data_IF_600578611445
#
_entry.id   IF_600578611445
#
_cell.length_a   1.000
_cell.length_b   1.000
_cell.length_c   1.000
_cell.angle_alpha   90.00
_cell.angle_beta   90.00
_cell.angle_gamma   90.00
#
_symmetry.space_group_name_H-M   'P 1'
#
loop_
_entity.id
_entity.type
_entity.pdbx_description
1 polymer ?
#
# COMPACT_ATOMS: atom_id res chain seq x y z
N UNK A 1 -4.69 -44.62 -20.84
CA UNK A 1 -5.17 -42.73 -20.45
C UNK A 1 -5.24 -42.59 -19.18
N UNK A 2 -3.99 -42.12 -18.55
CA UNK A 2 -4.06 -42.09 -16.80
C UNK A 2 -3.27 -40.94 -16.74
N UNK A 3 -4.10 -40.03 -16.18
CA UNK A 3 -3.59 -38.60 -15.68
C UNK A 3 -2.59 -38.58 -14.76
N UNK A 4 -1.54 -38.10 -14.51
CA UNK A 4 -0.48 -38.02 -13.68
C UNK A 4 -0.25 -36.43 -13.08
N UNK A 5 -1.30 -36.39 -12.83
CA UNK A 5 -0.79 -35.07 -11.93
C UNK A 5 0.48 -34.83 -11.41
N UNK A 6 1.13 -33.87 -11.81
CA UNK A 6 2.31 -33.13 -12.06
C UNK A 6 2.26 -32.41 -10.35
N UNK A 7 2.51 -32.96 -9.15
CA UNK A 7 2.60 -32.37 -8.21
C UNK A 7 3.71 -31.59 -8.00
N UNK A 8 3.89 -30.34 -7.89
CA UNK A 8 4.34 -29.12 -6.75
C UNK A 8 5.75 -29.47 -6.08
N UNK A 9 6.31 -30.29 -6.50
CA UNK A 9 7.83 -30.37 -5.66
C UNK A 9 8.57 -29.20 -5.38
N UNK A 10 8.70 -28.41 -7.05
CA UNK A 10 9.60 -27.03 -7.27
C UNK A 10 9.08 -25.49 -7.04
N UNK A 11 7.83 -26.16 -6.24
CA UNK A 11 6.88 -25.18 -5.85
C UNK A 11 7.04 -24.46 -4.25
N UNK A 12 7.42 -25.40 -3.52
CA UNK A 12 7.40 -24.96 -1.87
C UNK A 12 8.71 -24.30 -1.80
N UNK A 13 9.53 -24.11 -2.38
CA UNK A 13 10.97 -23.29 -2.12
C UNK A 13 10.63 -21.72 -2.76
N UNK A 14 10.06 -21.65 -4.05
CA UNK A 14 9.28 -20.68 -3.87
C UNK A 14 8.42 -19.88 -3.30
N UNK A 15 7.66 -20.75 -2.75
CA UNK A 15 6.86 -20.10 -1.73
C UNK A 15 7.22 -19.49 -0.57
N UNK A 16 7.91 -19.97 -0.33
CA UNK A 16 8.72 -19.64 0.87
C UNK A 16 9.65 -18.49 1.06
N UNK A 17 10.34 -18.03 -0.47
CA UNK A 17 11.08 -17.48 -0.54
C UNK A 17 10.55 -16.51 -0.58
N UNK A 18 8.71 -16.09 -1.67
CA UNK A 18 7.95 -15.12 -1.65
C UNK A 18 7.56 -14.56 -0.26
N UNK A 19 7.34 -15.88 0.70
CA UNK A 19 6.67 -15.22 1.43
C UNK A 19 8.00 -14.79 3.01
N UNK A 20 9.48 -14.97 3.00
CA UNK A 20 10.06 -14.41 3.80
C UNK A 20 10.55 -12.94 3.16
N UNK A 21 10.51 -12.66 1.85
CA UNK A 21 10.49 -11.25 0.81
C UNK A 21 9.61 -10.52 1.37
N UNK A 22 8.14 -11.34 1.51
CA UNK A 22 6.91 -10.20 1.73
C UNK A 22 7.12 -10.29 3.53
N UNK A 23 7.46 -11.12 4.40
CA UNK A 23 7.37 -10.68 5.39
C UNK A 23 8.63 -9.42 5.71
N UNK A 24 9.29 -9.73 5.32
CA UNK A 24 10.74 -8.65 5.11
C UNK A 24 10.48 -7.36 4.56
N UNK A 25 9.64 -7.40 3.68
CA UNK A 25 9.41 -5.47 2.88
C UNK A 25 7.92 -5.25 3.86
N UNK A 26 7.54 -6.15 4.43
CA UNK A 26 5.93 -5.45 4.82
C UNK A 26 6.43 -5.48 6.70
N UNK A 27 7.65 -6.31 6.73
CA UNK A 27 7.57 -5.94 8.07
C UNK A 27 7.78 -4.36 8.86
N UNK A 28 9.20 -3.90 8.45
CA UNK A 28 9.02 -2.27 8.50
C UNK A 28 7.52 -1.41 8.09
N UNK A 29 6.78 -1.75 7.11
CA UNK A 29 5.40 -1.51 6.46
C UNK A 29 4.80 -1.35 8.31
N UNK A 30 4.66 -2.90 8.55
CA UNK A 30 3.74 -3.12 9.80
C UNK A 30 4.14 -2.27 11.28
N UNK A 31 5.10 -1.87 11.62
CA UNK A 31 5.82 -1.28 12.61
C UNK A 31 4.98 0.20 12.56
N UNK A 32 4.84 0.87 11.36
CA UNK A 32 4.21 2.30 11.32
C UNK A 32 2.73 2.29 11.96
N UNK A 33 1.84 1.03 11.96
CA UNK A 33 0.61 0.93 12.37
C UNK A 33 0.64 0.94 13.54
N UNK A 34 1.68 -0.02 13.66
CA UNK A 34 2.04 -0.44 15.66
C UNK A 34 2.15 0.13 16.26
N UNK A 35 3.47 1.60 15.74
CA UNK A 35 3.54 2.83 16.56
C UNK A 35 2.74 3.40 16.72
N UNK A 36 1.69 3.76 15.65
CA UNK A 36 0.59 4.69 15.36
C UNK A 36 -0.55 4.06 16.84
N UNK A 37 -0.56 3.57 17.00
CA UNK A 37 -1.36 2.73 17.94
C UNK A 37 -0.85 2.33 19.29
N UNK A 38 0.46 2.83 19.55
CA UNK A 38 1.31 2.78 20.25
C UNK A 38 1.38 4.45 20.95
N UNK A 39 1.33 4.92 22.49
CA UNK A 39 0.49 6.02 23.31
C UNK A 39 2.38 6.59 23.74
N UNK A 40 3.03 7.34 22.62
CA UNK A 40 3.67 7.86 22.87
C UNK A 40 4.13 8.42 22.32
N UNK A 41 4.30 9.95 22.14
CA UNK A 41 5.01 11.01 20.94
C UNK A 41 6.58 11.10 20.77
N UNK A 42 6.78 10.19 21.92
CA UNK A 42 8.55 10.04 21.77
C UNK A 42 9.12 8.79 21.60
N UNK A 43 9.81 7.85 21.03
CA UNK A 43 10.53 6.77 20.87
C UNK A 43 11.13 6.13 22.55
N UNK A 44 10.40 6.40 23.20
CA UNK A 44 11.17 6.55 24.82
C UNK A 44 9.94 5.40 25.58
N UNK A 45 10.82 4.29 26.72
CA UNK A 45 9.90 3.68 26.73
C UNK A 45 9.12 3.94 27.90
N UNK A 46 7.77 4.41 28.42
CA UNK A 46 7.16 2.88 28.97
C UNK A 46 6.08 2.98 27.91
N UNK A 47 5.98 1.32 27.62
CA UNK A 47 4.70 0.96 26.75
C UNK A 47 3.24 0.81 27.53
N UNK A 48 2.58 2.21 27.86
CA UNK A 48 0.86 2.56 28.74
C UNK A 48 0.19 2.06 28.19
N UNK A 49 0.18 1.87 26.71
CA UNK A 49 -1.38 1.51 26.09
C UNK A 49 -1.46 1.84 25.11
N UNK A 50 -3.22 1.13 24.48
CA UNK A 50 -3.60 1.66 23.27
C UNK A 50 -3.84 2.63 23.10
N UNK A 51 -3.68 3.67 22.08
CA UNK A 51 -4.39 5.14 22.45
C UNK A 51 -5.06 5.64 20.79
N UNK A 52 -6.18 5.97 20.98
CA UNK A 52 -6.89 6.54 19.17
C UNK A 52 -6.65 7.94 19.27
N UNK A 53 -6.43 8.70 20.43
CA UNK A 53 -6.65 10.08 20.59
C UNK A 53 -5.61 10.86 19.29
N UNK A 54 -4.44 10.78 18.37
CA UNK A 54 -4.17 11.26 17.19
C UNK A 54 -4.90 11.24 16.52
N UNK A 55 -5.97 10.50 16.43
CA UNK A 55 -6.46 9.44 14.64
C UNK A 55 -8.21 11.12 15.42
N UNK A 56 -8.24 11.35 16.95
CA UNK A 56 -9.69 12.26 17.10
C UNK A 56 -8.96 14.02 16.81
N UNK A 57 -7.56 13.98 17.38
CA UNK A 57 -7.34 15.26 16.81
C UNK A 57 -6.41 15.29 15.46
N UNK A 58 -6.37 14.38 14.50
CA UNK A 58 -6.07 14.29 12.77
C UNK A 58 -7.60 14.78 12.35
N UNK A 59 -8.64 13.95 12.59
CA UNK A 59 -10.27 14.53 12.60
C UNK A 59 -10.44 15.72 12.83
N UNK A 60 -10.43 16.29 13.75
CA UNK A 60 -10.36 17.77 14.12
C UNK A 60 -9.15 18.95 13.52
N UNK A 61 -8.61 18.61 12.52
CA UNK A 61 -7.30 18.99 11.87
C UNK A 61 -8.07 19.86 10.42
N UNK A 62 -8.46 20.92 10.21
CA UNK A 62 -8.87 21.57 9.25
C UNK A 62 -7.78 20.94 7.87
N UNK A 63 -6.65 21.47 8.38
CA UNK A 63 -5.20 21.48 7.52
C UNK A 63 -5.21 20.22 6.73
N UNK A 64 -4.93 18.66 7.60
CA UNK A 64 -4.83 17.74 7.48
C UNK A 64 -6.05 16.97 6.46
N UNK A 65 -7.32 17.72 7.06
CA UNK A 65 -8.57 16.64 5.90
C UNK A 65 -8.51 17.64 4.58
N UNK A 66 -8.36 19.37 4.73
CA UNK A 66 -8.07 19.77 3.61
C UNK A 66 -6.76 19.01 2.67
N UNK A 67 -5.99 18.61 3.06
CA UNK A 67 -4.52 18.19 2.96
C UNK A 67 -5.08 17.14 2.19
N UNK A 68 -5.74 15.82 2.37
CA UNK A 68 -6.16 14.90 2.14
C UNK A 68 -7.07 14.85 0.60
N UNK A 69 -8.12 15.84 0.68
CA UNK A 69 -9.25 16.11 -0.19
C UNK A 69 -8.68 16.90 -1.37
N UNK A 70 -7.70 17.79 -1.28
CA UNK A 70 -6.79 18.52 -2.56
C UNK A 70 -5.84 17.76 -2.93
N UNK A 71 -5.34 16.33 -2.45
CA UNK A 71 -4.53 15.15 -2.53
C UNK A 71 -5.46 14.26 -3.65
N UNK A 72 -6.66 13.69 -3.04
CA UNK A 72 -7.49 13.01 -3.40
C UNK A 72 -8.05 13.59 -5.03
N UNK A 73 -8.16 14.76 -5.29
CA UNK A 73 -8.80 15.74 -6.47
C UNK A 73 -8.13 15.82 -7.04
N UNK A 74 -6.61 16.04 -6.94
CA UNK A 74 -5.84 16.27 -7.55
C UNK A 74 -4.96 15.19 -8.59
N UNK A 75 -5.00 14.25 -7.46
CA UNK A 75 -4.65 12.35 -8.10
C UNK A 75 -5.80 12.01 -8.96
N UNK A 76 -7.26 11.83 -8.88
CA UNK A 76 -8.30 11.89 -9.64
C UNK A 76 -8.06 12.22 -10.76
N UNK A 77 -7.79 13.57 -11.14
CA UNK A 77 -7.44 14.46 -12.29
C UNK A 77 -6.31 13.68 -12.81
N UNK A 78 -5.45 14.03 -12.13
CA UNK A 78 -4.11 13.39 -13.01
C UNK A 78 -4.06 11.92 -13.41
N UNK A 79 -4.76 11.46 -12.54
CA UNK A 79 -4.83 9.98 -12.92
C UNK A 79 -5.65 9.63 -14.66
N UNK A 80 -6.91 10.65 -14.33
CA UNK A 80 -7.71 10.14 -15.50
C UNK A 80 -6.97 10.81 -17.03
N UNK A 81 -6.52 12.15 -16.73
CA UNK A 81 -5.95 12.58 -17.65
C UNK A 81 -4.45 11.76 -18.16
N UNK A 82 -3.84 11.59 -17.01
CA UNK A 82 -2.90 9.93 -17.67
C UNK A 82 -3.18 8.95 -18.16
N UNK A 83 -4.42 8.38 -17.92
CA UNK A 83 -4.88 7.43 -18.84
C UNK A 83 -5.89 7.71 -19.98
N UNK A 84 -6.21 8.82 -19.97
CA UNK A 84 -6.95 9.27 -21.29
C UNK A 84 -5.88 9.68 -22.71
N UNK A 85 -4.75 10.24 -21.83
CA UNK A 85 -3.37 10.71 -22.82
C UNK A 85 -2.49 9.10 -22.94
N UNK A 86 -2.74 8.12 -22.02
CA UNK A 86 -2.32 6.54 -22.57
C UNK A 86 -2.83 6.05 -23.52
N UNK A 87 -3.94 6.34 -23.26
CA UNK A 87 -5.18 5.28 -24.40
C UNK A 87 -4.91 6.01 -25.62
N UNK A 88 -4.75 7.16 -25.89
CA UNK A 88 -4.65 8.24 -27.19
C UNK A 88 -3.26 7.64 -27.76
N UNK A 89 -2.16 7.64 -26.84
CA UNK A 89 -0.85 7.55 -27.87
C UNK A 89 -0.79 5.68 -27.73
N UNK A 90 -1.70 5.15 -27.38
CA UNK A 90 -1.67 3.75 -27.64
C UNK A 90 -2.36 3.34 -29.18
N UNK A 91 -3.27 4.15 -29.01
CA UNK A 91 -3.90 3.78 -30.17
C UNK A 91 -3.38 4.28 -31.37
N UNK A 92 -2.60 5.46 -31.45
CA UNK A 92 -1.89 6.18 -32.32
C UNK A 92 -0.32 5.15 -33.05
N UNK A 93 0.35 4.20 -31.78
CA UNK A 93 1.12 3.01 -31.85
C UNK A 93 -0.05 1.87 -32.79
N UNK A 94 -0.59 1.75 -32.39
CA UNK A 94 -1.76 0.75 -32.92
C UNK A 94 -2.30 0.67 -34.72
N UNK A 95 -2.09 1.92 -34.79
CA UNK A 95 -2.50 2.39 -36.28
C UNK A 95 -1.79 2.79 -37.34
N UNK A 96 -0.60 3.29 -36.78
CA UNK A 96 0.81 3.72 -37.03
C UNK A 96 1.48 3.09 -37.96
N UNK A 97 1.33 1.46 -37.54
CA UNK A 97 1.95 0.52 -38.47
C UNK A 97 1.16 -0.02 -39.20
#
# INVERSE_FOLDING_TARGET
MSARGDTNAGGGWLGLYVLAYLVFLYLPVLLIPLFSFNNSIQAAFPLQGFTLDWYRTLYGNPALSGALANSLVIGVIAACGATLCGITVSYMDLYGR
#
